data_IF_544653556545
#
_entry.id   IF_544653556545
#
_cell.length_a   1.000
_cell.length_b   1.000
_cell.length_c   1.000
_cell.angle_alpha   90.00
_cell.angle_beta   90.00
_cell.angle_gamma   90.00
#
_symmetry.space_group_name_H-M   'P 1'
#
loop_
_entity.id
_entity.type
_entity.pdbx_description
1 polymer ?
#
# COMPACT_ATOMS: atom_id res chain seq x y z
N UNK A 1 40.47 4.95 -55.53
CA UNK A 1 39.60 6.44 -54.78
C UNK A 1 38.93 6.11 -53.75
N UNK A 2 39.25 5.46 -52.83
CA UNK A 2 39.47 6.20 -51.35
C UNK A 2 38.31 6.98 -50.90
N UNK A 3 37.65 6.94 -49.80
CA UNK A 3 37.39 7.61 -48.65
C UNK A 3 36.10 6.74 -47.61
N UNK A 4 36.82 6.34 -46.88
CA UNK A 4 37.50 6.58 -45.20
C UNK A 4 36.30 5.88 -44.27
N UNK A 5 36.74 4.82 -43.41
CA UNK A 5 35.76 4.47 -42.67
C UNK A 5 36.04 5.44 -41.48
N UNK A 6 35.52 6.51 -40.85
CA UNK A 6 35.12 7.00 -39.58
C UNK A 6 33.46 7.96 -39.64
N UNK A 7 33.11 8.04 -38.40
CA UNK A 7 32.29 8.48 -37.86
C UNK A 7 30.74 7.59 -38.02
N UNK A 8 30.14 7.71 -36.89
CA UNK A 8 29.75 7.61 -35.58
C UNK A 8 29.34 6.83 -34.39
N UNK A 9 30.37 6.79 -33.21
CA UNK A 9 30.50 6.37 -32.52
C UNK A 9 29.20 7.58 -31.66
N UNK A 10 28.33 7.56 -31.02
CA UNK A 10 27.42 8.21 -29.93
C UNK A 10 25.86 7.55 -29.58
N UNK A 11 25.81 6.76 -29.37
CA UNK A 11 24.39 6.69 -28.67
C UNK A 11 24.40 5.95 -27.58
N UNK A 12 24.94 6.11 -26.94
CA UNK A 12 24.64 5.60 -25.39
C UNK A 12 25.31 6.67 -24.23
N UNK A 13 24.15 7.52 -23.67
CA UNK A 13 24.16 7.49 -22.54
C UNK A 13 22.95 8.95 -22.58
N UNK A 14 21.67 8.24 -22.19
CA UNK A 14 20.63 8.91 -21.46
C UNK A 14 19.60 8.30 -20.23
N UNK A 15 20.41 7.49 -19.40
CA UNK A 15 19.95 7.39 -18.06
C UNK A 15 20.77 7.44 -17.12
N UNK A 16 21.62 8.61 -16.53
CA UNK A 16 21.42 8.34 -14.98
C UNK A 16 20.94 10.06 -14.50
N UNK A 17 20.07 10.20 -14.75
CA UNK A 17 19.86 11.95 -14.72
C UNK A 17 18.86 11.50 -13.03
N UNK A 18 18.40 10.79 -12.93
CA UNK A 18 17.62 10.69 -11.68
C UNK A 18 18.87 9.80 -10.25
N UNK A 19 19.73 9.66 -10.20
CA UNK A 19 20.26 9.25 -9.35
C UNK A 19 21.65 10.12 -8.56
N UNK A 20 21.95 10.99 -9.79
CA UNK A 20 23.31 11.90 -9.30
C UNK A 20 22.40 12.89 -8.30
N UNK A 21 21.15 12.99 -8.65
CA UNK A 21 20.60 14.54 -7.34
C UNK A 21 20.31 13.49 -6.15
N UNK A 22 20.73 12.62 -5.89
CA UNK A 22 20.63 11.86 -4.16
C UNK A 22 21.81 11.76 -3.39
N UNK A 23 22.81 12.34 -3.53
CA UNK A 23 23.96 12.30 -3.07
C UNK A 23 24.56 13.41 -2.34
N UNK A 24 24.25 14.38 -3.35
CA UNK A 24 24.69 15.93 -3.06
C UNK A 24 24.41 16.65 -2.48
N UNK A 25 22.82 16.50 -1.92
CA UNK A 25 22.28 17.38 -0.48
C UNK A 25 23.20 16.68 0.25
N UNK A 26 24.01 16.87 1.04
CA UNK A 26 23.83 16.16 2.79
C UNK A 26 22.44 16.62 3.23
N UNK A 27 21.77 15.21 3.77
CA UNK A 27 20.19 15.60 3.62
C UNK A 27 19.84 16.79 5.07
N UNK A 28 19.01 17.55 4.26
CA UNK A 28 18.80 19.04 5.32
C UNK A 28 18.04 18.84 6.54
N UNK A 29 17.96 17.02 6.98
CA UNK A 29 16.89 16.89 8.32
C UNK A 29 18.20 16.47 9.16
N UNK A 30 19.51 16.20 8.68
CA UNK A 30 20.59 15.92 9.62
C UNK A 30 21.64 17.01 9.85
N UNK A 31 21.34 18.00 8.85
CA UNK A 31 22.42 19.22 8.85
C UNK A 31 21.95 20.21 8.89
N UNK A 32 20.58 21.07 8.81
CA UNK A 32 19.87 22.12 9.76
C UNK A 32 19.44 21.89 10.84
N UNK A 33 19.03 23.51 11.03
CA UNK A 33 18.32 23.06 12.54
C UNK A 33 16.75 23.08 11.99
N UNK A 34 15.62 22.02 12.66
CA UNK A 34 14.49 21.67 12.56
C UNK A 34 13.58 23.42 12.35
N UNK A 35 14.10 24.33 13.25
CA UNK A 35 13.15 25.45 13.08
C UNK A 35 13.48 25.65 11.54
N UNK A 36 14.84 25.60 11.38
CA UNK A 36 14.80 25.95 9.54
C UNK A 36 14.67 25.31 8.29
N UNK A 37 13.85 24.57 8.62
CA UNK A 37 13.21 23.24 7.43
C UNK A 37 12.01 24.70 6.69
N UNK A 38 11.84 24.75 5.61
CA UNK A 38 10.87 25.18 4.84
C UNK A 38 10.03 24.53 4.83
N UNK A 39 8.73 24.93 4.30
CA UNK A 39 7.58 24.24 3.84
C UNK A 39 7.79 23.16 3.29
N UNK A 40 8.69 23.27 1.98
CA UNK A 40 8.98 21.97 1.17
C UNK A 40 10.06 21.40 1.42
N UNK A 41 10.72 21.37 2.20
CA UNK A 41 11.50 20.44 2.84
C UNK A 41 10.87 19.80 3.66
N UNK A 42 9.88 20.22 4.67
CA UNK A 42 8.80 19.50 5.72
C UNK A 42 8.10 18.24 4.78
N UNK A 43 7.55 19.02 3.82
CA UNK A 43 6.87 17.88 2.50
C UNK A 43 7.45 16.74 1.93
N UNK A 44 9.15 17.24 1.51
CA UNK A 44 9.54 16.26 1.16
C UNK A 44 10.02 15.25 2.09
N UNK A 45 10.15 15.88 3.73
CA UNK A 45 10.60 15.18 4.20
C UNK A 45 9.46 14.04 5.02
N UNK A 46 8.16 14.09 4.94
CA UNK A 46 7.03 13.62 5.04
C UNK A 46 6.53 12.63 3.56
N UNK A 47 6.65 12.89 2.69
CA UNK A 47 6.50 12.18 1.47
C UNK A 47 7.65 11.12 0.72
N UNK A 48 8.62 11.49 0.72
CA UNK A 48 10.30 10.91 0.26
C UNK A 48 11.30 11.11 1.14
N UNK A 49 11.84 10.31 2.31
CA UNK A 49 12.36 10.30 3.19
C UNK A 49 12.80 8.76 3.98
N UNK A 50 13.57 8.71 4.50
CA UNK A 50 14.29 6.98 4.58
C UNK A 50 13.28 6.70 5.71
N UNK A 51 12.15 7.80 6.41
CA UNK A 51 10.80 7.28 7.04
C UNK A 51 9.85 7.24 5.88
N UNK A 52 9.61 7.25 4.94
CA UNK A 52 8.05 7.56 4.29
C UNK A 52 8.97 6.71 2.93
N UNK A 53 8.29 5.44 2.95
CA UNK A 53 8.61 5.09 1.42
C UNK A 53 7.48 4.18 0.85
N UNK A 54 7.38 4.24 -0.36
CA UNK A 54 6.02 4.16 -1.25
C UNK A 54 6.49 2.15 -1.20
N UNK A 55 5.31 1.44 -0.68
CA UNK A 55 5.27 0.19 -1.29
C UNK A 55 4.04 -0.22 -2.44
N UNK A 56 4.06 -1.19 -2.97
CA UNK A 56 3.44 -1.54 -4.33
C UNK A 56 2.13 -2.69 -3.89
N UNK A 57 1.19 -2.52 -3.74
CA UNK A 57 0.48 -3.79 -3.21
C UNK A 57 -0.29 -4.35 -4.16
N UNK A 58 0.10 -5.79 -4.29
CA UNK A 58 -0.10 -6.93 -5.39
C UNK A 58 -1.78 -7.18 -4.62
N UNK A 59 -2.39 -7.64 -5.70
CA UNK A 59 -3.31 -9.06 -5.50
C UNK A 59 -2.71 -9.80 -5.80
N UNK A 60 -2.80 -11.04 -4.87
CA UNK A 60 -2.46 -12.23 -5.13
C UNK A 60 -3.08 -13.14 -5.74
N UNK A 61 -3.14 -13.69 -7.12
CA UNK A 61 -3.84 -14.19 -7.50
C UNK A 61 -3.62 -15.74 -6.62
N UNK A 62 -5.11 -16.58 -5.91
CA UNK A 62 -5.30 -17.40 -5.37
C UNK A 62 -4.85 -18.60 -5.48
N UNK A 63 -3.81 -18.72 -6.00
CA UNK A 63 -3.32 -20.06 -6.54
C UNK A 63 -2.57 -21.33 -5.98
N UNK A 64 -2.24 -20.82 -4.53
CA UNK A 64 -1.74 -21.63 -3.60
C UNK A 64 -1.86 -21.71 -2.20
N UNK A 65 -3.36 -21.47 -1.95
CA UNK A 65 -4.64 -21.85 -1.53
C UNK A 65 -5.09 -23.23 -1.37
N UNK A 66 -4.84 -24.31 -2.14
CA UNK A 66 -5.16 -25.25 -2.75
C UNK A 66 -4.81 -26.19 -2.27
N UNK A 67 -3.68 -26.52 -1.40
CA UNK A 67 -2.77 -27.88 -0.92
C UNK A 67 -3.51 -27.99 0.51
N UNK A 68 -4.63 -28.32 0.88
CA UNK A 68 -5.22 -29.46 1.43
C UNK A 68 -6.26 -30.74 0.47
N UNK A 69 -5.74 -32.18 0.43
CA UNK A 69 -6.14 -32.88 -0.53
C UNK A 69 -7.75 -33.52 -0.02
N UNK A 70 -8.93 -32.54 -0.52
CA UNK A 70 -10.56 -32.97 -0.91
C UNK A 70 -10.67 -33.91 -2.07
N UNK A 71 -10.44 -35.67 -1.56
CA UNK A 71 -10.82 -36.40 -2.37
C UNK A 71 -11.80 -36.11 -3.20
N UNK A 72 -11.89 -36.24 -4.59
CA UNK A 72 -13.22 -35.93 -5.48
C UNK A 72 -13.43 -36.59 -6.96
N UNK A 73 -12.09 -37.11 -7.53
CA UNK A 73 -12.18 -38.81 -7.85
C UNK A 73 -13.00 -39.01 -9.29
N UNK A 74 -14.06 -38.36 -9.86
CA UNK A 74 -14.89 -38.55 -10.99
C UNK A 74 -15.28 -38.28 -12.23
N UNK A 75 -14.84 -37.17 -12.72
CA UNK A 75 -13.93 -36.69 -13.68
C UNK A 75 -15.31 -36.81 -14.69
N UNK A 76 -16.73 -36.10 -14.14
CA UNK A 76 -17.63 -36.31 -15.33
C UNK A 76 -18.39 -34.97 -15.81
N UNK A 77 -18.73 -34.77 -16.66
CA UNK A 77 -19.52 -33.67 -16.82
C UNK A 77 -21.39 -34.07 -16.13
N UNK A 78 -21.88 -33.36 -15.80
CA UNK A 78 -23.33 -33.46 -15.65
C UNK A 78 -23.52 -32.21 -15.91
N UNK A 79 -24.67 -31.83 -16.80
CA UNK A 79 -25.58 -32.92 -17.23
C UNK A 79 -27.04 -32.19 -17.00
N UNK A 80 -27.64 -31.34 -18.21
CA UNK A 80 -28.61 -31.43 -18.76
C UNK A 80 -29.90 -30.64 -17.51
N UNK A 81 -30.20 -29.65 -17.47
CA UNK A 81 -30.98 -28.60 -17.33
C UNK A 81 -32.73 -28.89 -18.17
N UNK A 82 -33.67 -29.13 -16.84
CA UNK A 82 -34.62 -29.75 -17.97
C UNK A 82 -35.67 -28.73 -18.64
N UNK A 83 -35.82 -29.30 -19.62
CA UNK A 83 -37.02 -28.16 -20.81
C UNK A 83 -38.32 -28.50 -20.12
N UNK A 84 -39.09 -27.11 -19.98
CA UNK A 84 -40.36 -27.05 -19.88
C UNK A 84 -40.71 -25.92 -21.40
N UNK A 85 -41.85 -26.75 -21.50
CA UNK A 85 -42.95 -26.72 -22.71
C UNK A 85 -43.94 -25.81 -21.96
N UNK A 86 -45.55 -25.86 -22.69
CA UNK A 86 -45.56 -24.61 -23.89
C UNK A 86 -47.07 -23.90 -23.22
N UNK A 87 -47.00 -22.59 -23.49
CA UNK A 87 -48.67 -21.81 -23.45
C UNK A 87 -49.00 -20.68 -22.72
N UNK A 88 -48.23 -19.61 -23.48
CA UNK A 88 -48.71 -18.34 -23.30
C UNK A 88 -48.39 -17.33 -24.01
N UNK A 89 -49.40 -16.70 -25.61
CA UNK A 89 -49.45 -15.68 -25.49
C UNK A 89 -49.82 -14.05 -24.93
N UNK A 90 -50.06 -13.16 -26.09
CA UNK A 90 -49.38 -12.36 -26.51
C UNK A 90 -49.55 -11.08 -25.66
N UNK A 91 -48.70 -10.18 -25.31
CA UNK A 91 -49.00 -8.59 -24.84
C UNK A 91 -47.35 -8.17 -24.98
N UNK A 92 -47.10 -7.52 -26.52
CA UNK A 92 -46.55 -6.79 -26.86
C UNK A 92 -46.41 -5.17 -26.76
N UNK A 93 -45.33 -4.62 -26.35
CA UNK A 93 -44.90 -2.94 -26.59
C UNK A 93 -43.54 -3.00 -26.55
N UNK A 94 -43.17 -2.27 -28.65
CA UNK A 94 -42.22 -1.62 -28.72
C UNK A 94 -40.38 -2.01 -28.81
N UNK A 95 -40.59 -2.38 -29.78
CA UNK A 95 -39.39 -1.80 -30.65
C UNK A 95 -37.77 -1.41 -30.35
N UNK A 96 -37.17 -1.61 -30.71
CA UNK A 96 -35.64 -1.19 -30.77
C UNK A 96 -35.67 -1.99 -31.75
N UNK A 97 -34.88 -0.45 -32.87
CA UNK A 97 -35.07 -0.59 -34.46
C UNK A 97 -33.83 -2.38 -34.39
N UNK A 98 -33.64 -3.00 -34.96
CA UNK A 98 -32.91 -4.30 -35.48
C UNK A 98 -32.13 -4.09 -36.61
N UNK A 99 -30.66 -4.01 -35.89
CA UNK A 99 -29.15 -3.76 -36.76
C UNK A 99 -27.93 -3.41 -35.74
N UNK A 100 -27.87 -3.29 -35.00
CA UNK A 100 -26.49 -3.06 -34.72
C UNK A 100 -26.33 -3.65 -32.79
N UNK A 101 -25.94 -4.73 -32.34
CA UNK A 101 -25.50 -5.26 -31.29
C UNK A 101 -24.59 -3.70 -30.30
N UNK A 102 -25.32 -3.62 -29.15
CA UNK A 102 -25.04 -2.40 -28.31
C UNK A 102 -23.66 -2.75 -28.44
N UNK A 103 -22.39 -1.54 -28.32
CA UNK A 103 -21.12 -2.13 -27.98
C UNK A 103 -21.13 -3.09 -26.95
N UNK A 104 -20.20 -3.77 -27.04
CA UNK A 104 -19.79 -4.85 -25.77
C UNK A 104 -19.05 -3.80 -24.90
N UNK A 105 -19.73 -3.77 -23.70
CA UNK A 105 -19.21 -2.77 -22.04
C UNK A 105 -17.50 -3.10 -23.01
N UNK A 106 -16.69 -2.33 -22.61
CA UNK A 106 -15.27 -2.46 -22.85
C UNK A 106 -15.08 -3.33 -21.69
N UNK A 107 -14.48 -4.34 -22.56
CA UNK A 107 -14.20 -5.99 -21.76
C UNK A 107 -13.23 -5.33 -20.48
N UNK A 108 -13.36 -4.85 -18.70
CA UNK A 108 -12.31 -5.21 -18.17
C UNK A 108 -11.36 -6.00 -18.49
N UNK A 109 -10.12 -5.65 -19.14
CA UNK A 109 -9.28 -6.58 -19.38
C UNK A 109 -8.86 -7.66 -17.90
N UNK A 110 -9.31 -8.87 -17.98
CA UNK A 110 -9.09 -9.37 -16.63
C UNK A 110 -8.01 -9.74 -16.32
N UNK A 111 -6.67 -9.23 -17.16
CA UNK A 111 -5.61 -9.83 -16.94
C UNK A 111 -4.54 -8.97 -16.16
N UNK A 112 -5.33 -7.63 -15.75
CA UNK A 112 -4.38 -6.88 -15.18
C UNK A 112 -3.86 -7.17 -13.46
N UNK A 113 -3.29 -7.72 -12.70
CA UNK A 113 -3.77 -7.35 -11.02
C UNK A 113 -3.79 -6.33 -10.07
N UNK A 114 -5.04 -6.42 -9.66
CA UNK A 114 -5.07 -5.00 -9.57
C UNK A 114 -3.97 -4.47 -8.63
N UNK A 115 -3.22 -3.67 -9.06
CA UNK A 115 -2.11 -3.01 -8.26
C UNK A 115 -2.44 -1.58 -7.71
N UNK A 116 -1.90 -0.97 -6.75
CA UNK A 116 -1.99 0.35 -5.99
C UNK A 116 -0.91 0.37 -5.01
N UNK A 117 -0.26 2.15 -4.98
CA UNK A 117 0.98 2.41 -4.59
C UNK A 117 0.36 2.53 -3.07
N UNK A 118 0.93 2.27 -1.93
CA UNK A 118 0.57 2.93 -0.20
C UNK A 118 1.85 3.39 0.41
N UNK A 119 1.45 4.90 0.26
CA UNK A 119 2.97 5.47 1.51
C UNK A 119 3.30 4.88 2.94
N UNK A 120 3.88 4.28 3.63
CA UNK A 120 4.02 3.82 4.68
C UNK A 120 5.30 4.79 5.37
N UNK A 121 4.63 5.64 6.39
CA UNK A 121 5.56 6.52 6.82
C UNK A 121 5.70 5.79 8.54
N UNK A 122 6.74 6.41 9.10
CA UNK A 122 7.00 6.09 10.54
C UNK A 122 6.66 7.73 11.13
N UNK A 123 5.69 7.75 12.29
CA UNK A 123 5.43 8.93 12.04
C UNK A 123 5.61 9.09 14.05
N UNK A 124 5.81 8.17 14.33
CA UNK A 124 6.78 8.16 15.84
C UNK A 124 8.60 8.66 15.62
N UNK A 125 9.05 8.67 14.46
CA UNK A 125 10.57 8.71 13.80
C UNK A 125 10.44 10.15 14.29
N UNK A 126 11.57 11.11 15.07
CA UNK A 126 11.84 12.62 15.34
C UNK A 126 11.57 13.18 14.47
N UNK A 127 12.33 13.14 13.37
CA UNK A 127 11.94 13.95 11.92
C UNK A 127 11.14 14.14 11.59
N UNK A 128 10.31 13.31 11.65
CA UNK A 128 8.95 13.57 11.09
C UNK A 128 7.83 14.50 11.79
N UNK A 129 8.24 13.91 13.31
CA UNK A 129 7.38 14.69 14.10
C UNK A 129 8.11 16.23 14.57
N UNK A 130 9.03 16.34 13.84
CA UNK A 130 9.65 17.85 13.72
C UNK A 130 9.01 18.47 12.70
N UNK A 131 9.46 17.91 11.42
CA UNK A 131 8.43 18.38 9.96
C UNK A 131 6.84 18.44 10.02
N UNK A 132 6.19 18.47 11.19
CA UNK A 132 4.77 19.06 11.51
C UNK A 132 3.78 17.67 11.35
N UNK A 133 4.44 16.38 11.58
CA UNK A 133 3.29 14.74 11.38
C UNK A 133 2.83 15.19 12.31
N UNK A 134 1.16 14.23 12.21
CA UNK A 134 0.25 14.83 12.63
C UNK A 134 0.63 14.72 14.52
N UNK A 135 -0.35 14.83 15.09
CA UNK A 135 -0.39 14.68 17.07
C UNK A 135 -0.95 13.32 17.16
N UNK A 136 0.59 12.53 17.79
CA UNK A 136 0.14 11.05 17.97
C UNK A 136 -0.68 10.52 19.10
N UNK A 137 -1.95 9.84 19.35
CA UNK A 137 -2.25 9.66 20.66
C UNK A 137 -0.65 9.64 21.94
N UNK A 138 -0.97 9.20 23.32
CA UNK A 138 -0.12 9.76 24.13
C UNK A 138 0.62 7.67 24.12
N UNK A 139 -0.04 7.36 23.18
CA UNK A 139 0.92 5.60 23.48
C UNK A 139 2.38 5.73 22.76
N UNK A 140 2.79 6.88 22.06
CA UNK A 140 3.98 7.60 21.16
C UNK A 140 5.23 6.47 21.74
N UNK A 141 5.43 6.32 23.27
CA UNK A 141 6.57 5.70 23.84
C UNK A 141 6.41 4.15 23.66
N UNK A 142 5.39 3.64 23.85
CA UNK A 142 5.31 2.47 23.99
C UNK A 142 5.10 1.65 22.56
N UNK A 143 4.85 1.98 21.40
CA UNK A 143 4.40 2.03 19.77
C UNK A 143 5.38 2.32 18.83
N UNK A 144 5.55 1.65 18.31
CA UNK A 144 6.17 2.27 16.97
C UNK A 144 4.89 2.51 16.00
N UNK A 145 4.47 3.91 15.75
CA UNK A 145 3.41 4.01 14.84
C UNK A 145 4.34 4.26 13.36
N UNK A 146 3.29 3.36 12.29
CA UNK A 146 3.72 3.58 11.10
C UNK A 146 2.19 4.26 10.22
N UNK A 147 2.35 5.40 9.95
CA UNK A 147 1.06 5.35 9.26
C UNK A 147 0.88 5.38 7.27
N UNK A 148 -0.41 4.37 6.63
CA UNK A 148 -0.73 3.53 5.76
C UNK A 148 -1.21 4.81 4.89
N UNK A 149 -1.06 5.64 3.61
CA UNK A 149 -1.76 6.51 2.92
C UNK A 149 -1.83 5.76 1.69
N UNK A 150 -2.46 5.74 1.16
CA UNK A 150 -3.48 5.26 -0.31
C UNK A 150 -3.64 4.11 -0.41
N UNK A 151 -4.68 3.57 0.81
CA UNK A 151 -5.44 2.04 0.84
C UNK A 151 -6.87 2.67 0.03
N UNK A 152 -7.68 1.64 -0.47
CA UNK A 152 -8.82 1.72 -1.18
C UNK A 152 -9.88 1.68 -0.25
N UNK A 153 -10.23 2.75 0.38
CA UNK A 153 -10.89 2.47 2.02
C UNK A 153 -12.04 4.03 1.45
N UNK A 154 -13.65 3.42 1.37
CA UNK A 154 -14.62 4.37 1.55
C UNK A 154 -14.40 5.44 2.28
N UNK A 155 -15.05 6.67 1.62
CA UNK A 155 -14.86 7.63 3.07
C UNK A 155 -16.03 7.91 3.74
N UNK A 156 -15.96 7.66 5.06
CA UNK A 156 -16.86 8.10 5.76
C UNK A 156 -18.36 8.47 5.61
N UNK A 157 -19.22 7.67 5.85
CA UNK A 157 -20.50 8.43 5.70
C UNK A 157 -20.59 9.91 6.06
N UNK A 158 -21.69 10.70 5.24
CA UNK A 158 -21.87 12.08 5.52
C UNK A 158 -22.92 12.44 6.61
N UNK A 159 -23.76 11.13 6.73
CA UNK A 159 -24.63 10.95 7.93
C UNK A 159 -24.08 11.76 9.07
N UNK A 160 -25.50 12.27 10.17
CA UNK A 160 -24.97 12.67 11.41
C UNK A 160 -24.66 11.64 12.21
N UNK A 161 -23.62 11.80 13.35
CA UNK A 161 -23.34 11.01 13.86
C UNK A 161 -23.75 10.01 15.25
N UNK A 162 -25.03 10.15 15.16
CA UNK A 162 -26.38 10.00 15.67
C UNK A 162 -26.86 8.81 15.75
N UNK A 163 -26.48 7.72 14.54
CA UNK A 163 -26.69 5.96 14.65
C UNK A 163 -25.38 5.67 14.85
N UNK A 164 -25.28 4.65 15.24
CA UNK A 164 -24.36 3.73 14.89
C UNK A 164 -23.50 3.14 13.59
N UNK A 165 -24.22 3.41 12.44
CA UNK A 165 -23.69 2.90 11.56
C UNK A 165 -22.38 2.28 11.23
N UNK A 166 -22.27 1.06 11.06
CA UNK A 166 -21.09 0.30 10.79
C UNK A 166 -19.82 1.28 9.88
N UNK A 167 -19.25 0.99 10.67
CA UNK A 167 -17.94 1.43 9.52
C UNK A 167 -17.57 0.57 8.28
N UNK A 168 -18.01 1.40 7.17
CA UNK A 168 -18.14 0.47 5.95
C UNK A 168 -16.67 0.00 5.45
N UNK A 169 -15.77 0.11 6.54
CA UNK A 169 -14.37 -0.30 5.83
C UNK A 169 -14.24 -1.23 7.16
N UNK A 170 -14.89 -1.30 8.38
CA UNK A 170 -14.59 -2.08 9.64
C UNK A 170 -13.90 -3.34 9.22
N UNK A 171 -14.58 -4.64 7.84
CA UNK A 171 -13.71 -5.80 7.66
C UNK A 171 -12.46 -5.35 7.31
N UNK A 172 -12.21 -4.37 6.23
CA UNK A 172 -11.30 -4.43 6.05
C UNK A 172 -9.93 -3.80 6.82
N UNK A 173 -10.12 -3.23 7.99
CA UNK A 173 -9.75 -2.45 8.71
C UNK A 173 -8.73 -4.13 9.87
N UNK A 174 -9.89 -4.33 10.01
CA UNK A 174 -9.84 -5.61 10.90
C UNK A 174 -8.73 -6.60 10.30
N UNK A 175 -8.65 -6.73 9.09
CA UNK A 175 -7.80 -7.60 7.83
C UNK A 175 -5.98 -7.43 8.26
N UNK A 176 -6.46 -5.90 7.79
CA UNK A 176 -5.01 -5.16 8.17
C UNK A 176 -4.38 -5.40 9.33
N UNK A 177 -5.33 -4.72 10.19
CA UNK A 177 -4.64 -4.97 11.53
C UNK A 177 -4.15 -6.65 12.12
N UNK A 178 -5.19 -7.08 11.65
CA UNK A 178 -4.92 -9.03 11.90
C UNK A 178 -3.40 -9.86 11.38
N UNK A 179 -3.16 -8.68 9.83
CA UNK A 179 -2.44 -9.25 8.69
C UNK A 179 -0.66 -8.40 9.02
N UNK A 180 -1.14 -7.60 9.69
CA UNK A 180 0.03 -6.51 9.66
C UNK A 180 1.38 -6.62 10.69
N UNK A 181 2.41 -6.72 10.27
CA UNK A 181 3.54 -6.94 11.33
C UNK A 181 4.58 -6.47 10.70
N UNK A 182 5.72 -6.04 11.72
CA UNK A 182 7.19 -6.19 11.55
C UNK A 182 7.82 -7.06 11.56
N UNK A 183 8.66 -7.15 10.65
CA UNK A 183 9.42 -8.29 10.40
C UNK A 183 11.28 -7.49 10.52
N UNK A 184 12.15 -8.65 10.73
CA UNK A 184 13.41 -8.25 11.57
C UNK A 184 14.06 -9.68 10.82
N UNK A 185 15.34 -9.44 10.04
CA UNK A 185 16.10 -10.29 9.96
C UNK A 185 16.31 -11.85 11.61
N UNK A 186 16.10 -13.07 11.13
CA UNK A 186 16.19 -13.71 12.00
C UNK A 186 15.58 -13.59 13.32
N UNK A 187 14.63 -12.46 13.47
CA UNK A 187 13.96 -11.93 15.20
C UNK A 187 12.43 -12.46 15.17
N UNK A 188 11.34 -12.63 15.85
CA UNK A 188 10.20 -12.86 15.52
C UNK A 188 9.91 -11.61 15.49
N UNK A 189 8.53 -11.44 13.87
CA UNK A 189 7.62 -10.52 13.87
C UNK A 189 6.93 -9.62 15.03
N UNK A 190 6.76 -8.49 14.84
CA UNK A 190 5.98 -7.67 15.48
C UNK A 190 4.77 -7.30 14.94
N UNK A 191 3.42 -8.28 15.89
CA UNK A 191 2.60 -7.69 15.50
C UNK A 191 2.00 -6.55 15.39
N UNK A 192 0.51 -6.08 14.90
CA UNK A 192 -0.37 -4.84 14.97
C UNK A 192 -0.99 -5.09 15.75
N UNK A 193 -1.03 -4.22 17.19
CA UNK A 193 -1.68 -4.35 18.31
C UNK A 193 -2.78 -3.73 17.99
N UNK A 194 -2.86 -2.44 17.77
CA UNK A 194 -3.66 -1.58 17.31
C UNK A 194 -3.64 -0.51 16.07
N UNK A 195 -5.24 -0.69 15.91
CA UNK A 195 -5.09 0.46 14.21
C UNK A 195 -6.26 1.21 14.50
N UNK A 196 -5.97 2.79 14.07
CA UNK A 196 -7.02 3.98 14.37
C UNK A 196 -6.92 4.30 12.62
N UNK A 197 -8.37 5.09 12.17
CA UNK A 197 -8.14 5.50 11.04
C UNK A 197 -8.00 7.36 11.78
N UNK A 198 -7.91 7.92 10.76
CA UNK A 198 -7.51 8.96 10.67
C UNK A 198 -9.31 10.03 11.02
N UNK A 199 -9.64 11.15 11.03
CA UNK A 199 -10.48 11.84 11.07
C UNK A 199 -10.82 12.74 9.81
N UNK A 200 -12.13 13.25 8.95
CA UNK A 200 -11.80 14.23 7.98
C UNK A 200 -11.15 13.76 6.68
N UNK A 201 -10.04 14.81 6.66
CA UNK A 201 -9.78 14.51 5.25
C UNK A 201 -8.60 13.42 4.91
N UNK A 202 -8.37 12.63 6.41
CA UNK A 202 -7.61 12.38 6.74
C UNK A 202 -8.37 10.56 7.13
N UNK A 203 -9.40 10.37 6.76
CA UNK A 203 -10.42 9.43 7.29
C UNK A 203 -9.77 7.92 6.00
N UNK A 204 -9.20 8.05 5.01
CA UNK A 204 -8.50 7.21 4.21
C UNK A 204 -7.23 6.82 4.74
N UNK A 205 -6.64 7.75 5.54
CA UNK A 205 -5.48 6.81 6.10
C UNK A 205 -5.70 6.37 7.60
N UNK A 206 -4.54 5.27 8.11
CA UNK A 206 -4.92 3.95 8.52
C UNK A 206 -3.18 4.33 9.35
N UNK A 207 -3.17 4.05 11.27
CA UNK A 207 -2.25 4.31 11.81
C UNK A 207 -2.07 2.79 12.43
N UNK A 208 -0.94 2.50 12.30
CA UNK A 208 -0.65 0.86 13.18
C UNK A 208 0.26 1.47 14.06
N UNK A 209 -0.39 0.14 15.51
CA UNK A 209 0.68 0.30 15.99
C UNK A 209 1.34 -0.62 16.52
N UNK A 210 2.64 -0.53 16.75
CA UNK A 210 3.47 -2.04 16.93
C UNK A 210 4.33 -2.13 18.52
N UNK A 211 3.98 -3.15 19.32
CA UNK A 211 4.54 -2.42 20.67
C UNK A 211 6.00 -3.05 20.57
N UNK A 212 7.24 -1.73 21.44
CA UNK A 212 8.18 -1.79 20.96
C UNK A 212 8.44 -3.05 22.03
N UNK A 213 7.89 -3.60 23.02
CA UNK A 213 8.08 -5.02 23.53
C UNK A 213 9.71 -4.99 24.10
N UNK A 214 10.42 -5.81 24.53
CA UNK A 214 11.55 -6.14 25.67
C UNK A 214 12.43 -6.13 24.73
N UNK A 215 12.38 -6.51 23.05
CA UNK A 215 13.37 -6.85 22.26
C UNK A 215 13.52 -5.78 20.85
N UNK A 216 13.70 -4.08 20.92
CA UNK A 216 13.20 -3.15 20.64
C UNK A 216 14.13 -3.03 19.41
N UNK A 217 13.53 -2.58 17.77
CA UNK A 217 14.42 -2.54 17.23
C UNK A 217 15.24 -1.17 16.92
N UNK A 218 17.15 -2.43 16.09
CA UNK A 218 18.44 -1.70 16.87
C UNK A 218 18.52 -1.68 15.26
N UNK A 219 19.96 -0.75 14.85
CA UNK A 219 20.42 -0.49 13.65
C UNK A 219 21.07 -2.13 13.48
N UNK A 220 21.46 -2.72 14.44
CA UNK A 220 21.71 -4.00 13.87
C UNK A 220 21.18 -4.98 13.31
N UNK A 221 19.53 -4.98 13.34
CA UNK A 221 18.66 -5.41 12.19
C UNK A 221 18.86 -5.29 11.01
N UNK A 222 19.45 -3.88 10.52
CA UNK A 222 19.80 -3.52 9.34
C UNK A 222 18.78 -3.56 8.42
N UNK A 223 17.41 -3.67 8.50
CA UNK A 223 16.15 -3.99 7.99
C UNK A 223 15.24 -4.15 8.71
N UNK A 224 14.14 -3.36 8.60
CA UNK A 224 13.06 -3.73 9.43
C UNK A 224 12.06 -3.53 7.75
N UNK A 225 11.17 -4.61 7.93
CA UNK A 225 10.34 -4.78 6.48
C UNK A 225 8.76 -4.52 6.81
N UNK A 226 8.18 -3.68 6.85
CA UNK A 226 6.65 -4.01 7.01
C UNK A 226 5.83 -4.88 6.24
N UNK A 227 5.48 -5.69 7.04
CA UNK A 227 4.34 -6.69 5.91
C UNK A 227 3.27 -6.86 6.24
N UNK A 228 2.25 -6.30 5.35
CA UNK A 228 0.73 -6.69 5.74
C UNK A 228 0.09 -7.47 4.81
N UNK A 229 -0.63 -8.12 5.03
CA UNK A 229 -1.87 -9.23 3.93
C UNK A 229 -3.34 -8.25 4.60
N UNK A 230 -4.11 -8.53 3.79
CA UNK A 230 -5.48 -8.07 3.98
C UNK A 230 -6.12 -8.31 2.36
N UNK A 231 -7.18 -9.11 3.04
CA UNK A 231 -7.98 -10.05 1.82
C UNK A 231 -7.16 -10.82 0.89
N UNK A 232 -6.87 -10.49 -0.24
CA UNK A 232 -6.33 -10.50 -1.65
C UNK A 232 -5.14 -9.55 -1.49
N UNK A 233 -4.85 -8.66 -1.03
CA UNK A 233 -3.40 -8.17 -1.21
C UNK A 233 -2.54 -8.53 -0.19
N UNK A 234 -1.14 -7.97 -0.81
CA UNK A 234 -0.10 -8.21 -0.18
C UNK A 234 0.68 -6.75 -0.36
N UNK A 235 0.98 -6.12 0.91
CA UNK A 235 1.99 -4.96 1.11
C UNK A 235 3.42 -5.67 1.60
N UNK A 236 4.47 -4.80 0.82
CA UNK A 236 5.51 -5.24 1.44
C UNK A 236 6.67 -3.82 1.50
N UNK A 237 6.67 -3.18 2.46
CA UNK A 237 7.17 -1.89 2.72
C UNK A 237 8.74 -2.34 3.40
N UNK A 238 9.98 -1.81 2.87
CA UNK A 238 11.17 -2.34 3.25
C UNK A 238 12.05 -0.77 3.65
N UNK A 239 12.39 -0.81 4.68
CA UNK A 239 13.01 0.57 6.01
C UNK A 239 14.50 0.17 6.25
N UNK A 240 15.56 0.15 5.55
CA UNK A 240 16.75 0.08 5.66
C UNK A 240 16.90 1.06 7.29
N UNK A 241 17.76 0.51 8.01
CA UNK A 241 17.69 1.06 9.45
C UNK A 241 19.10 2.05 9.66
N UNK A 242 20.02 2.05 8.22
CA UNK A 242 21.08 2.41 7.88
C UNK A 242 20.62 4.19 7.75
N UNK A 243 19.71 3.74 6.64
CA UNK A 243 19.14 5.29 6.17
C UNK A 243 18.48 6.12 7.16
N UNK A 244 17.86 5.25 8.20
CA UNK A 244 16.99 5.90 9.06
C UNK A 244 17.21 6.21 10.51
N UNK A 245 18.82 7.18 9.99
CA UNK A 245 19.16 8.13 11.32
C UNK A 245 19.36 9.66 11.22
N UNK A 246 19.14 9.63 12.14
CA UNK A 246 18.59 10.89 12.55
C UNK A 246 19.64 11.60 13.71
N UNK A 247 20.61 12.74 13.34
CA UNK A 247 21.93 13.07 14.22
C UNK A 247 22.56 12.10 15.28
N UNK A 248 23.01 11.39 14.16
CA UNK A 248 23.83 9.97 14.35
C UNK A 248 22.85 8.77 15.49
N UNK A 249 21.23 9.17 16.09
CA UNK A 249 20.83 8.11 16.58
C UNK A 249 19.49 7.75 15.37
N UNK A 250 19.37 6.48 15.58
CA UNK A 250 18.02 5.32 14.93
C UNK A 250 16.76 6.06 15.20
N UNK A 251 16.37 7.09 14.20
CA UNK A 251 14.98 7.12 14.74
C UNK A 251 13.75 6.59 13.58
N UNK A 252 12.89 6.12 15.16
CA UNK A 252 11.67 4.89 14.85
C UNK A 252 10.46 5.95 15.50
#
# INVERSE_FOLDING_TARGET
MIRTRRQWLQAATMLPACLALRAARREFWDSKDPSSWSNDEKQLLLGQSPWAQEGLVRMEDGQDRRTTPGYGNNGRLGGDMPDIRPGVPPGGVRSVPIGEAPPKPPNPDPGHPVQFRVLARWETAKPVRLAGGPELPELSGQFYVIRLRGLPLMPPPKTRPEEGAPNPNEVMLQAIQQGSRLERKNKPGIPCAHLFTGSGDAATEVLLFFPRGADPIQVADKLVTLDCWFALFHLSVKFPLKDMMYKGELAL
#
